data_IF_996803514061
#
_entry.id   IF_996803514061
#
_cell.length_a   1.000
_cell.length_b   1.000
_cell.length_c   1.000
_cell.angle_alpha   90.00
_cell.angle_beta   90.00
_cell.angle_gamma   90.00
#
_symmetry.space_group_name_H-M   'P 1'
#
loop_
_entity.id
_entity.type
_entity.pdbx_description
1 polymer ?
#
# COMPACT_ATOMS: atom_id res chain seq x y z
N UNK A 1 -4.79 2.40 -19.98
CA UNK A 1 -4.16 1.56 -21.17
C UNK A 1 -2.66 1.07 -21.89
N UNK A 2 -2.26 0.44 -21.81
CA UNK A 2 -0.73 0.50 -21.83
C UNK A 2 -0.48 0.73 -23.52
N UNK A 3 0.14 1.32 -23.93
CA UNK A 3 0.24 1.33 -25.54
C UNK A 3 1.83 0.92 -25.90
N UNK A 4 1.80 -0.25 -26.39
CA UNK A 4 3.51 -0.61 -27.19
C UNK A 4 3.98 -0.54 -27.90
N UNK A 5 3.22 0.32 -29.07
CA UNK A 5 3.52 0.94 -30.24
C UNK A 5 2.88 2.43 -30.66
N UNK A 6 3.22 3.38 -31.32
CA UNK A 6 2.82 4.85 -31.31
C UNK A 6 1.26 4.38 -32.57
N UNK A 7 1.46 3.53 -32.91
CA UNK A 7 0.32 2.74 -34.36
C UNK A 7 -0.57 2.73 -33.71
N UNK A 8 -0.92 2.59 -32.41
CA UNK A 8 -2.05 1.62 -31.73
C UNK A 8 -2.60 3.45 -30.38
N UNK A 9 -2.25 4.90 -30.82
CA UNK A 9 -2.57 5.32 -29.83
C UNK A 9 -3.99 5.61 -29.99
N UNK A 10 -4.46 5.93 -32.10
CA UNK A 10 -6.04 6.41 -31.56
C UNK A 10 -7.06 5.15 -31.23
N UNK A 11 -6.08 4.07 -31.34
CA UNK A 11 -6.95 2.89 -30.87
C UNK A 11 -7.34 3.32 -29.22
N UNK A 12 -6.21 2.98 -28.62
CA UNK A 12 -6.23 3.38 -27.32
C UNK A 12 -6.96 4.41 -26.55
N UNK A 13 -7.00 5.17 -27.03
CA UNK A 13 -7.95 6.89 -26.87
C UNK A 13 -9.55 6.61 -27.09
N UNK A 14 -9.71 5.64 -28.52
CA UNK A 14 -11.01 5.08 -28.58
C UNK A 14 -11.34 4.37 -27.35
N UNK A 15 -11.02 3.67 -26.98
CA UNK A 15 -11.05 2.71 -25.84
C UNK A 15 -11.48 3.60 -24.43
N UNK A 16 -10.47 4.45 -24.28
CA UNK A 16 -10.93 5.49 -23.08
C UNK A 16 -11.85 6.44 -23.46
N UNK A 17 -12.77 6.32 -24.63
CA UNK A 17 -13.90 6.88 -25.93
C UNK A 17 -13.58 8.18 -25.00
N UNK A 18 -12.39 8.14 -26.03
CA UNK A 18 -11.92 9.58 -26.86
C UNK A 18 -11.70 10.84 -25.85
N UNK A 19 -11.87 10.73 -24.29
CA UNK A 19 -11.78 11.58 -23.69
C UNK A 19 -10.27 12.70 -23.12
N UNK A 20 -10.23 13.64 -22.85
CA UNK A 20 -9.07 14.62 -22.65
C UNK A 20 -7.99 13.06 -22.14
N UNK A 21 -7.00 13.11 -21.92
CA UNK A 21 -6.19 11.84 -21.37
C UNK A 21 -4.36 12.76 -21.49
N UNK A 22 -3.79 11.98 -20.57
CA UNK A 22 -2.33 12.36 -20.43
C UNK A 22 -1.77 10.95 -20.92
N UNK A 23 -0.82 11.11 -21.26
CA UNK A 23 0.39 10.01 -21.97
C UNK A 23 1.56 9.82 -21.62
N UNK A 24 2.56 8.87 -20.76
CA UNK A 24 2.88 9.02 -19.78
C UNK A 24 4.40 7.74 -20.72
N UNK A 25 5.33 7.84 -20.07
CA UNK A 25 6.75 7.29 -20.42
C UNK A 25 6.60 6.07 -19.26
N UNK A 26 6.62 4.60 -19.54
CA UNK A 26 7.20 3.43 -18.57
C UNK A 26 8.16 3.95 -17.74
N UNK A 27 8.06 4.23 -16.61
CA UNK A 27 9.12 4.41 -15.73
C UNK A 27 9.52 3.11 -15.55
N UNK A 28 10.70 3.24 -15.62
CA UNK A 28 11.88 1.49 -15.71
C UNK A 28 12.24 1.64 -13.86
N UNK A 29 11.40 1.05 -12.94
CA UNK A 29 11.58 1.66 -11.46
C UNK A 29 12.05 0.32 -11.57
N UNK A 30 12.97 0.10 -10.12
CA UNK A 30 13.27 -0.95 -9.13
C UNK A 30 12.60 -0.81 -8.29
N UNK A 31 11.82 0.21 -7.77
CA UNK A 31 11.04 0.10 -6.14
C UNK A 31 10.25 1.18 -5.96
N UNK A 32 9.01 0.70 -5.83
CA UNK A 32 7.93 1.74 -5.53
C UNK A 32 8.10 2.28 -3.80
N UNK A 33 7.94 3.41 -3.50
CA UNK A 33 7.97 4.26 -2.21
C UNK A 33 6.69 4.95 -2.02
N UNK A 34 6.49 5.43 -0.74
CA UNK A 34 5.46 6.64 -0.51
C UNK A 34 5.93 7.08 0.36
N UNK A 35 5.99 8.29 0.61
CA UNK A 35 6.74 9.66 1.61
C UNK A 35 4.71 9.60 2.14
N UNK A 36 4.70 9.69 3.09
CA UNK A 36 3.67 10.10 4.48
C UNK A 36 3.81 11.56 5.30
N UNK A 37 3.59 12.35 5.34
CA UNK A 37 3.61 13.29 6.03
C UNK A 37 2.29 14.66 5.98
N UNK A 38 2.50 14.94 7.26
CA UNK A 38 1.34 16.04 7.84
C UNK A 38 1.62 17.13 7.68
N UNK A 39 1.11 18.31 7.22
CA UNK A 39 0.91 19.88 7.60
C UNK A 39 0.04 21.03 7.94
N UNK A 40 1.01 21.75 8.83
CA UNK A 40 -0.46 21.86 9.92
C UNK A 40 -0.65 23.40 8.98
N UNK A 41 -1.77 23.85 9.85
CA UNK A 41 -2.15 25.45 9.11
C UNK A 41 -1.42 26.21 9.64
N UNK A 42 -0.23 25.76 10.85
CA UNK A 42 0.37 26.76 10.71
C UNK A 42 1.89 26.96 10.14
N UNK A 43 2.34 25.69 9.29
CA UNK A 43 3.10 25.49 8.76
C UNK A 43 4.11 24.54 8.35
N UNK A 44 3.96 23.95 10.52
CA UNK A 44 4.83 22.84 10.91
C UNK A 44 4.51 21.32 10.00
N UNK A 45 5.38 20.60 9.38
CA UNK A 45 5.65 19.12 9.10
C UNK A 45 6.28 18.34 9.77
N UNK A 46 5.47 17.59 10.01
CA UNK A 46 5.70 15.62 10.04
C UNK A 46 6.00 14.85 9.68
N UNK A 47 6.94 13.91 9.27
CA UNK A 47 7.35 12.89 8.23
C UNK A 47 6.86 11.60 9.23
N UNK A 48 6.13 10.91 8.20
CA UNK A 48 6.59 9.13 8.91
C UNK A 48 7.90 8.70 7.61
N UNK A 49 7.96 7.51 8.98
CA UNK A 49 9.51 6.58 7.89
C UNK A 49 8.85 6.79 6.43
N UNK A 50 10.08 6.46 5.27
CA UNK A 50 9.42 6.33 4.12
C UNK A 50 9.18 4.22 4.42
N UNK A 51 8.12 4.52 3.71
CA UNK A 51 7.79 3.17 2.71
C UNK A 51 7.74 2.87 1.60
N UNK A 52 7.91 1.01 1.53
CA UNK A 52 8.25 0.81 0.79
C UNK A 52 7.02 -0.19 -0.12
N UNK A 53 6.49 0.36 -1.06
CA UNK A 53 4.86 -0.57 -1.30
C UNK A 53 5.41 -1.65 -2.55
N UNK A 54 4.23 -2.43 -2.28
CA UNK A 54 4.36 -3.58 -4.02
C UNK A 54 2.82 -3.48 -4.43
N UNK A 55 2.51 -3.16 -5.62
CA UNK A 55 1.00 -3.46 -6.09
C UNK A 55 1.26 -4.64 -6.87
N UNK A 56 -0.10 -5.60 -6.73
CA UNK A 56 -0.54 -6.29 -8.14
C UNK A 56 -2.14 -5.91 -8.49
N UNK A 57 -1.65 -6.36 -9.76
CA UNK A 57 -3.09 -6.21 -10.53
C UNK A 57 -3.37 -4.64 -10.33
N UNK A 58 -2.72 -3.41 -10.57
CA UNK A 58 -2.41 -1.96 -9.70
C UNK A 58 -3.32 -1.77 -8.39
N UNK A 59 -3.09 -2.70 -7.82
CA UNK A 59 -4.03 -2.72 -6.02
C UNK A 59 -2.43 -3.10 -5.38
N UNK A 60 -2.37 -1.77 -4.15
CA UNK A 60 -1.47 -1.52 -3.19
C UNK A 60 -1.43 -3.85 -2.32
N UNK A 61 -0.61 -4.37 -2.68
CA UNK A 61 -1.29 -5.55 -1.82
C UNK A 61 0.25 -5.21 -0.34
N UNK A 62 1.28 -4.83 -0.71
CA UNK A 62 1.92 -4.86 0.60
C UNK A 62 2.52 -3.01 0.85
N UNK A 63 2.80 -2.78 2.09
CA UNK A 63 3.84 -1.89 2.90
C UNK A 63 4.76 -2.41 3.45
N UNK A 64 5.93 -2.20 3.30
CA UNK A 64 7.27 -2.49 3.83
C UNK A 64 7.59 -1.28 4.44
N UNK A 65 8.00 -0.84 6.35
CA UNK A 65 8.28 0.12 6.82
C UNK A 65 9.09 -0.42 8.05
N UNK A 66 10.80 0.04 7.65
CA UNK A 66 11.84 1.13 7.15
C UNK A 66 11.35 0.60 5.69
N UNK A 67 11.61 1.26 4.48
CA UNK A 67 11.88 1.10 3.50
C UNK A 67 13.29 0.86 2.94
N UNK A 68 13.50 -0.31 2.66
CA UNK A 68 15.33 -0.74 2.61
C UNK A 68 16.14 -0.13 1.11
N UNK A 69 16.06 1.18 1.73
CA UNK A 69 16.52 2.43 0.76
C UNK A 69 18.48 2.90 1.59
N UNK A 70 18.84 3.31 0.64
CA UNK A 70 20.29 4.10 1.19
C UNK A 70 19.62 5.61 1.59
N UNK A 71 20.21 6.40 2.43
CA UNK A 71 19.97 7.06 3.40
C UNK A 71 19.83 8.48 2.46
N UNK A 72 20.72 8.72 1.02
CA UNK A 72 20.44 9.38 0.29
C UNK A 72 19.22 9.49 -0.75
N UNK A 73 18.68 8.13 -0.42
CA UNK A 73 17.53 7.88 -1.46
C UNK A 73 16.21 8.90 -0.58
N UNK A 74 16.35 8.43 0.87
CA UNK A 74 15.22 8.59 1.98
C UNK A 74 15.55 10.10 2.07
N UNK A 75 16.44 10.69 2.45
CA UNK A 75 16.87 12.25 2.58
C UNK A 75 16.33 13.12 1.71
N UNK A 76 16.06 12.05 0.04
CA UNK A 76 15.85 12.83 -1.09
C UNK A 76 14.38 12.55 -1.35
N UNK A 77 13.47 11.39 -0.70
CA UNK A 77 12.19 11.30 -0.93
C UNK A 77 11.43 12.20 0.11
N UNK A 78 11.94 12.26 1.33
CA UNK A 78 11.67 13.36 2.18
C UNK A 78 11.60 15.19 1.85
N UNK A 79 12.76 15.63 1.39
CA UNK A 79 12.79 17.00 0.92
C UNK A 79 12.03 17.03 0.16
N UNK A 80 12.01 16.28 -1.00
CA UNK A 80 10.73 16.14 -2.22
C UNK A 80 9.68 16.49 -1.69
N UNK A 81 8.73 15.36 -0.67
CA UNK A 81 7.86 15.73 -0.39
C UNK A 81 7.52 17.01 1.05
N UNK A 82 8.45 17.23 1.37
CA UNK A 82 8.48 18.68 2.11
C UNK A 82 8.31 19.54 1.04
N UNK A 83 8.95 19.78 -0.21
CA UNK A 83 9.07 20.40 -1.40
C UNK A 83 7.63 21.11 -1.48
N UNK A 84 7.08 19.89 -2.09
CA UNK A 84 5.50 19.73 -2.75
C UNK A 84 4.88 20.23 -1.95
N UNK A 85 4.42 19.57 -0.60
CA UNK A 85 3.26 20.44 0.29
C UNK A 85 3.32 21.49 0.60
N UNK A 86 5.23 22.56 0.99
CA UNK A 86 5.10 23.74 0.88
C UNK A 86 4.68 24.38 -0.20
N UNK A 87 5.15 24.03 -1.59
CA UNK A 87 4.63 24.95 -2.77
C UNK A 87 3.24 24.60 -2.81
N UNK A 88 2.67 23.23 -2.50
CA UNK A 88 0.98 23.19 -2.64
C UNK A 88 0.25 24.19 -1.29
N UNK A 89 1.12 24.76 -0.53
CA UNK A 89 0.09 25.21 0.66
C UNK A 89 -0.53 24.07 1.35
N UNK A 90 -0.20 22.92 1.27
CA UNK A 90 -1.59 21.95 1.50
C UNK A 90 -1.50 22.42 2.96
N UNK A 91 -2.43 21.79 4.04
CA UNK A 91 -3.13 21.64 5.39
C UNK A 91 -3.83 20.11 5.26
N UNK A 92 -3.39 19.44 6.28
CA UNK A 92 -3.25 18.05 6.34
C UNK A 92 -2.36 17.12 6.14
N UNK A 93 -2.60 15.61 5.92
CA UNK A 93 -2.14 14.41 5.49
C UNK A 93 -2.05 14.48 4.28
N UNK A 94 -0.57 13.87 3.62
CA UNK A 94 -0.96 14.16 2.08
C UNK A 94 -0.11 12.62 2.19
N UNK A 95 0.32 11.80 1.16
CA UNK A 95 1.12 11.11 0.55
C UNK A 95 1.65 11.53 -0.86
N UNK A 96 2.69 11.05 -1.04
CA UNK A 96 3.53 11.48 -1.92
C UNK A 96 4.12 9.81 -2.90
N UNK A 97 3.65 9.35 -3.78
CA UNK A 97 3.96 7.87 -4.24
C UNK A 97 5.35 8.28 -5.11
N UNK A 98 6.15 7.53 -5.53
CA UNK A 98 7.64 7.75 -6.07
C UNK A 98 7.97 6.67 -6.60
N UNK A 99 8.35 6.72 -7.90
CA UNK A 99 9.38 5.38 -8.41
C UNK A 99 10.74 5.85 -8.10
N UNK A 100 10.99 4.55 -7.34
CA UNK A 100 12.76 4.50 -7.37
C UNK A 100 13.29 3.80 -8.84
N UNK A 101 14.49 4.57 -9.82
CA UNK A 101 14.66 4.23 -10.64
C UNK A 101 16.12 3.53 -10.31
N UNK A 102 16.83 2.74 -11.00
CA UNK A 102 18.14 1.98 -10.77
C UNK A 102 19.10 2.95 -10.48
N UNK A 103 19.07 4.01 -11.01
CA UNK A 103 20.69 5.07 -10.52
C UNK A 103 20.05 5.88 -9.52
N UNK A 104 19.18 5.10 -8.46
CA UNK A 104 18.83 6.31 -7.32
C UNK A 104 18.10 7.48 -8.07
N UNK A 105 17.30 7.49 -9.18
CA UNK A 105 16.70 8.79 -9.00
C UNK A 105 15.10 8.79 -8.78
N UNK A 106 14.74 9.66 -8.09
CA UNK A 106 13.30 9.46 -7.91
C UNK A 106 11.94 10.39 -8.53
N UNK A 107 11.14 9.42 -9.06
CA UNK A 107 9.91 10.10 -10.19
C UNK A 107 9.01 10.48 -8.56
N UNK A 108 8.25 11.27 -9.03
CA UNK A 108 6.53 11.18 -8.44
C UNK A 108 5.66 10.39 -9.42
N UNK A 109 4.91 9.26 -8.70
CA UNK A 109 4.10 8.75 -9.47
C UNK A 109 2.68 9.27 -9.05
N UNK A 110 2.54 9.84 -8.04
CA UNK A 110 0.95 10.09 -7.49
C UNK A 110 1.33 11.22 -6.40
N UNK A 111 0.41 11.62 -5.82
CA UNK A 111 0.21 12.65 -4.94
C UNK A 111 -1.44 12.37 -4.37
N UNK A 112 -2.03 12.35 -3.34
CA UNK A 112 -2.77 11.86 -2.19
C UNK A 112 -2.89 13.14 -1.59
N UNK A 113 -3.49 13.96 -1.36
CA UNK A 113 -3.70 15.43 -0.70
C UNK A 113 -4.76 14.40 0.61
N UNK A 114 -4.98 13.17 1.06
CA UNK A 114 -5.57 12.65 1.93
C UNK A 114 -4.69 11.48 3.00
N UNK A 115 -5.08 10.85 3.78
CA UNK A 115 -4.95 10.14 4.54
C UNK A 115 -4.87 8.73 3.70
N UNK A 116 -4.15 7.73 3.39
CA UNK A 116 -3.50 7.35 2.13
C UNK A 116 -3.32 5.72 2.66
N UNK A 117 -3.59 4.70 2.07
CA UNK A 117 -3.95 3.59 2.40
C UNK A 117 -2.34 2.74 2.40
N UNK A 118 -1.22 3.00 1.64
CA UNK A 118 0.06 2.85 2.09
C UNK A 118 0.87 3.48 3.46
N UNK A 119 -0.36 4.41 4.14
CA UNK A 119 0.31 4.97 5.84
C UNK A 119 -0.64 4.34 6.19
N UNK A 120 -1.44 3.16 6.14
CA UNK A 120 -2.61 2.73 7.51
C UNK A 120 -1.18 1.80 8.73
N UNK A 121 -0.12 1.80 8.09
CA UNK A 121 0.55 0.86 8.94
C UNK A 121 1.01 1.80 10.31
N UNK A 122 0.73 3.15 9.94
CA UNK A 122 0.87 4.05 11.33
C UNK A 122 -0.01 4.19 12.21
N UNK A 123 -1.19 3.37 12.26
CA UNK A 123 -2.37 3.15 12.89
C UNK A 123 -1.81 2.09 14.16
N UNK A 124 -0.99 1.33 13.41
CA UNK A 124 -0.44 -0.31 14.78
C UNK A 124 1.21 -0.07 14.68
N UNK A 125 2.04 1.06 14.18
CA UNK A 125 3.84 0.47 14.01
C UNK A 125 3.84 2.02 14.67
N UNK A 126 3.07 2.99 14.22
CA UNK A 126 3.81 4.55 14.96
C UNK A 126 3.21 5.12 16.36
N UNK A 127 3.95 5.98 16.99
CA UNK A 127 3.16 6.88 18.13
C UNK A 127 2.32 7.16 17.77
N UNK A 128 1.91 7.99 16.93
CA UNK A 128 0.75 8.89 15.98
C UNK A 128 0.31 8.70 14.97
N UNK A 129 -1.03 8.12 14.55
CA UNK A 129 -1.30 7.40 12.99
C UNK A 129 -1.78 8.35 12.54
N UNK A 130 -1.83 8.48 11.17
CA UNK A 130 -1.82 9.49 10.19
C UNK A 130 -3.19 9.96 10.22
N UNK A 131 -4.25 9.08 10.96
CA UNK A 131 -5.60 9.88 10.97
C UNK A 131 -5.98 10.76 11.95
N UNK A 132 -5.13 10.25 13.19
CA UNK A 132 -5.15 11.57 14.40
C UNK A 132 -4.18 12.82 14.17
N UNK A 133 -3.27 12.30 13.15
CA UNK A 133 -1.83 13.41 12.10
C UNK A 133 -3.03 14.68 11.28
N UNK A 134 -3.86 13.72 10.82
CA UNK A 134 -4.45 14.69 10.00
C UNK A 134 -5.39 15.48 10.72
N UNK A 135 -6.60 15.09 11.82
CA UNK A 135 -7.08 15.96 12.54
C UNK A 135 -6.47 16.83 13.14
N UNK A 136 -5.27 16.53 13.79
CA UNK A 136 -4.37 17.92 14.69
C UNK A 136 -4.32 18.50 13.31
N UNK A 137 -3.77 18.57 12.29
CA UNK A 137 -3.22 19.33 10.99
C UNK A 137 -4.06 20.51 11.16
N UNK A 138 -5.58 19.81 10.77
CA UNK A 138 -6.81 20.20 9.95
C UNK A 138 -7.50 21.43 11.47
N UNK A 139 -7.25 20.79 12.78
CA UNK A 139 -8.03 21.45 13.97
C UNK A 139 -7.06 22.47 14.32
N UNK A 140 -5.52 23.06 13.86
CA UNK A 140 -4.51 23.78 14.26
C UNK A 140 -4.39 23.30 15.91
N UNK A 141 -4.28 21.63 15.86
CA UNK A 141 -3.44 21.57 16.91
C UNK A 141 -2.09 21.22 16.57
N UNK A 142 -0.52 21.07 18.10
CA UNK A 142 0.32 20.65 17.38
C UNK A 142 0.51 19.06 16.92
N UNK A 143 1.25 18.58 16.21
CA UNK A 143 1.76 17.97 15.23
C UNK A 143 2.24 16.83 16.31
N UNK A 144 1.97 15.54 16.27
CA UNK A 144 2.09 14.65 17.06
C UNK A 144 3.14 13.89 16.43
N UNK A 145 4.31 13.02 17.07
CA UNK A 145 5.26 12.14 17.04
C UNK A 145 4.85 11.28 16.38
N UNK A 146 5.30 11.02 14.56
CA UNK A 146 5.62 10.42 13.52
C UNK A 146 6.22 8.85 13.94
N UNK A 147 7.64 8.88 15.04
CA UNK A 147 8.24 7.76 15.08
C UNK A 147 7.81 5.90 14.97
N UNK A 148 8.07 5.81 14.52
CA UNK A 148 8.24 4.46 14.27
C UNK A 148 8.56 3.35 15.18
N UNK A 149 7.96 2.42 16.25
CA UNK A 149 7.73 2.13 17.28
C UNK A 149 8.45 0.71 17.04
N UNK A 150 7.56 -0.06 16.00
CA UNK A 150 8.33 -1.40 15.03
C UNK A 150 8.39 -1.28 14.03
N UNK A 151 9.10 -2.26 13.44
CA UNK A 151 9.12 -2.31 12.07
C UNK A 151 7.69 -3.12 11.55
N UNK A 152 7.14 -3.34 10.31
CA UNK A 152 5.80 -3.38 9.72
C UNK A 152 5.80 -3.54 8.42
N UNK A 153 4.91 -5.00 8.39
CA UNK A 153 4.48 -5.05 6.89
C UNK A 153 2.59 -4.92 7.01
N UNK A 154 2.63 -4.46 6.59
CA UNK A 154 1.13 -3.63 6.20
C UNK A 154 0.67 -4.71 4.82
N UNK A 155 -0.40 -5.44 4.98
CA UNK A 155 -0.93 -6.27 3.94
C UNK A 155 -2.39 -5.98 3.90
N UNK A 156 -2.87 -5.36 2.21
CA UNK A 156 -4.30 -5.12 2.25
C UNK A 156 -4.79 -6.89 1.76
N UNK A 157 -5.77 -6.77 2.67
CA UNK A 157 -7.16 -8.05 2.34
C UNK A 157 -7.75 -7.65 1.21
N UNK A 158 -8.00 -8.13 0.20
CA UNK A 158 -9.15 -7.84 -1.20
C UNK A 158 -10.64 -8.96 -0.59
N UNK A 159 -11.28 -8.86 -1.45
CA UNK A 159 -12.76 -9.41 -1.13
C UNK A 159 -12.48 -10.65 -1.96
N UNK A 160 -11.49 -11.01 -2.50
CA UNK A 160 -11.10 -12.63 -2.82
C UNK A 160 -10.96 -13.15 -1.81
N UNK A 161 -10.42 -13.03 -0.84
CA UNK A 161 -10.44 -14.18 0.49
C UNK A 161 -11.30 -14.66 1.04
N UNK A 162 -12.23 -14.09 0.37
CA UNK A 162 -13.95 -14.40 0.93
C UNK A 162 -14.40 -15.29 0.15
N UNK A 163 -14.14 -15.57 -1.14
CA UNK A 163 -14.68 -16.40 -1.86
C UNK A 163 -15.31 -17.62 -1.74
N UNK A 164 -14.47 -18.21 -0.65
CA UNK A 164 -15.09 -19.65 -0.39
C UNK A 164 -15.64 -19.58 1.67
N UNK A 165 -15.94 -18.38 1.62
CA UNK A 165 -16.71 -18.10 3.26
C UNK A 165 -15.42 -16.98 4.03
N UNK A 166 -15.80 -17.23 5.61
CA UNK A 166 -15.23 -15.73 6.23
C UNK A 166 -13.54 -16.72 5.85
N UNK A 167 -12.71 -15.45 5.90
CA UNK A 167 -10.98 -15.57 6.19
C UNK A 167 -11.02 -16.69 7.22
N UNK A 168 -9.65 -17.58 7.71
CA UNK A 168 -9.25 -17.88 8.77
C UNK A 168 -8.84 -17.30 10.04
N UNK A 169 -9.05 -16.28 10.53
CA UNK A 169 -9.21 -15.18 12.07
C UNK A 169 -8.10 -16.29 12.89
N UNK A 170 -8.56 -17.27 13.44
CA UNK A 170 -7.75 -18.28 14.27
C UNK A 170 -6.03 -18.67 13.93
N UNK A 171 -6.12 -18.54 12.40
CA UNK A 171 -4.66 -18.57 11.88
C UNK A 171 -4.08 -17.55 12.08
N UNK A 172 -4.55 -16.11 11.34
CA UNK A 172 -3.68 -14.97 11.30
C UNK A 172 -3.74 -14.51 13.05
N UNK A 173 -4.52 -14.37 13.62
CA UNK A 173 -4.94 -13.88 15.21
C UNK A 173 -3.80 -15.04 16.57
N UNK A 174 -3.64 -15.75 15.51
CA UNK A 174 -2.98 -16.68 16.53
C UNK A 174 -1.41 -16.32 16.45
N UNK A 175 -0.95 -15.05 15.78
CA UNK A 175 0.25 -14.70 16.24
C UNK A 175 0.16 -13.53 16.89
N UNK A 176 1.11 -12.91 17.85
CA UNK A 176 0.64 -12.30 18.79
C UNK A 176 1.47 -10.81 18.35
N UNK A 177 2.19 -10.69 17.14
CA UNK A 177 2.22 -9.47 16.35
C UNK A 177 1.52 -8.72 14.95
N UNK A 178 0.93 -10.32 15.07
CA UNK A 178 -0.49 -9.35 14.44
C UNK A 178 -1.50 -8.68 15.06
N UNK A 179 -1.54 -7.03 13.74
CA UNK A 179 -2.93 -6.46 14.41
C UNK A 179 -3.90 -6.45 13.11
N UNK A 180 -5.34 -6.87 12.99
CA UNK A 180 -6.10 -7.00 12.29
C UNK A 180 -7.23 -6.05 12.04
N UNK A 181 -7.08 -5.29 10.92
CA UNK A 181 -8.69 -4.48 10.92
C UNK A 181 -9.18 -4.37 9.69
N UNK A 182 -10.64 -4.54 10.46
CA UNK A 182 -11.57 -4.71 9.26
C UNK A 182 -12.58 -3.43 8.83
N UNK A 183 -12.29 -3.21 7.43
CA UNK A 183 -13.63 -1.86 7.39
C UNK A 183 -14.98 -2.24 6.99
N UNK A 184 -15.67 -3.38 7.93
CA UNK A 184 -17.16 -3.64 8.01
C UNK A 184 -17.91 -3.49 6.90
N UNK A 185 -17.50 -3.43 5.81
CA UNK A 185 -18.22 -3.68 4.44
C UNK A 185 -18.88 -4.89 4.36
N UNK A 186 -20.09 -4.83 4.17
CA UNK A 186 -21.43 -5.93 3.84
C UNK A 186 -21.08 -6.65 2.84
N UNK A 187 -20.39 -6.13 1.90
CA UNK A 187 -19.75 -7.50 0.27
C UNK A 187 -18.72 -7.84 0.36
N UNK A 188 -18.36 -8.73 0.00
CA UNK A 188 -17.22 -8.98 -0.54
C UNK A 188 -16.64 -9.14 -1.98
N UNK A 189 -16.42 -8.13 -2.59
CA UNK A 189 -16.69 -8.31 -4.32
C UNK A 189 -14.76 -8.58 -4.84
N UNK A 190 -14.38 -8.91 -5.77
CA UNK A 190 -13.70 -9.13 -6.23
C UNK A 190 -12.47 -8.00 -6.09
N UNK A 191 -11.55 -7.62 -6.10
CA UNK A 191 -10.81 -6.81 -5.85
C UNK A 191 -10.96 -5.31 -4.68
N UNK A 192 -11.66 -5.80 -4.52
CA UNK A 192 -12.85 -4.81 -2.86
C UNK A 192 -11.98 -4.77 -1.95
N UNK A 193 -11.25 -3.77 -1.63
CA UNK A 193 -10.20 -3.74 -0.17
C UNK A 193 -11.43 -3.48 0.78
N UNK A 194 -11.31 -4.78 1.59
CA UNK A 194 -12.22 -5.32 2.67
C UNK A 194 -11.46 -5.03 3.94
N UNK A 195 -10.54 -5.15 4.32
CA UNK A 195 -9.36 -4.76 5.58
C UNK A 195 -8.00 -4.55 5.10
N UNK A 196 -7.23 -4.74 6.34
CA UNK A 196 -5.48 -4.85 5.99
C UNK A 196 -5.01 -5.90 7.52
N UNK A 197 -4.38 -5.92 7.81
CA UNK A 197 -3.75 -6.62 8.68
C UNK A 197 -2.27 -6.17 8.68
N UNK A 198 -1.71 -5.68 9.89
CA UNK A 198 -0.52 -5.25 10.03
C UNK A 198 0.81 -6.61 10.89
N UNK A 199 1.72 -6.65 9.88
CA UNK A 199 2.82 -7.58 10.57
C UNK A 199 3.65 -6.62 11.63
N UNK A 200 3.58 -6.63 12.63
CA UNK A 200 5.22 -6.05 13.29
C UNK A 200 5.87 -7.06 13.43
N UNK A 201 7.28 -6.21 13.63
CA UNK A 201 8.67 -7.59 13.30
C UNK A 201 9.88 -6.64 13.80
N UNK A 202 10.38 -7.35 14.61
CA UNK A 202 11.79 -7.24 14.90
C UNK A 202 12.97 -7.59 14.19
N UNK A 203 12.34 -8.71 12.77
CA UNK A 203 13.27 -8.83 11.79
C UNK A 203 12.47 -8.44 10.28
N UNK A 204 13.28 -7.37 9.96
CA UNK A 204 12.41 -6.94 8.73
C UNK A 204 12.77 -7.43 7.57
N UNK A 205 14.07 -8.55 7.36
CA UNK A 205 13.99 -9.20 5.90
C UNK A 205 13.29 -10.51 5.64
N UNK A 206 12.49 -10.84 7.08
CA UNK A 206 11.93 -12.20 6.99
C UNK A 206 10.74 -11.87 6.84
N UNK A 207 9.99 -10.47 7.09
CA UNK A 207 8.70 -9.87 7.73
C UNK A 207 7.89 -10.14 6.40
N UNK A 208 7.93 -9.96 4.92
CA UNK A 208 7.32 -9.84 3.99
C UNK A 208 7.30 -11.08 3.52
N UNK A 209 7.58 -12.38 3.68
CA UNK A 209 7.68 -13.56 3.33
C UNK A 209 6.67 -13.97 4.59
N UNK A 210 6.90 -13.60 5.62
CA UNK A 210 6.12 -14.31 7.11
C UNK A 210 4.44 -13.46 6.80
N UNK A 211 4.54 -12.19 5.79
CA UNK A 211 3.26 -11.99 6.00
C UNK A 211 2.37 -12.28 4.92
N UNK A 212 3.22 -12.44 3.59
CA UNK A 212 2.67 -13.64 2.67
C UNK A 212 1.95 -14.93 3.24
N UNK A 213 2.95 -15.97 4.14
CA UNK A 213 2.26 -16.92 4.68
C UNK A 213 1.02 -16.66 5.50
N UNK A 214 1.16 -15.54 6.50
CA UNK A 214 -0.19 -15.43 6.90
C UNK A 214 -1.45 -14.74 5.89
N UNK A 215 -1.36 -14.49 4.72
CA UNK A 215 -2.38 -13.90 4.00
C UNK A 215 -2.60 -15.71 3.59
N UNK A 216 -1.79 -15.89 2.84
CA UNK A 216 -2.30 -17.55 2.26
C UNK A 216 -2.49 -18.65 3.06
N UNK A 217 -2.27 -18.56 4.95
CA UNK A 217 -2.91 -19.56 5.55
C UNK A 217 -4.78 -19.18 5.78
N UNK A 218 -4.91 -17.65 5.49
CA UNK A 218 -6.61 -17.27 5.49
C UNK A 218 -7.33 -17.74 4.97
N UNK A 219 -6.94 -18.66 3.43
CA UNK A 219 -7.79 -19.32 2.40
C UNK A 219 -7.43 -21.15 2.86
N UNK A 220 -6.80 -21.29 3.37
CA UNK A 220 -6.33 -22.72 3.83
C UNK A 220 -7.82 -23.29 4.00
N UNK A 221 -8.44 -24.44 4.19
CA UNK A 221 -9.12 -25.15 4.02
C UNK A 221 -9.21 -25.87 5.44
N UNK A 222 -10.23 -25.98 6.18
CA UNK A 222 -10.33 -26.42 7.28
C UNK A 222 -10.95 -28.14 7.04
N UNK A 223 -9.65 -28.88 7.86
CA UNK A 223 -10.84 -30.33 7.86
C UNK A 223 -11.79 -30.43 8.49
N UNK A 224 -11.87 -29.37 9.53
CA UNK A 224 -12.75 -29.45 10.55
C UNK A 224 -14.19 -28.65 10.17
N UNK A 225 -14.08 -27.92 9.14
CA UNK A 225 -15.71 -27.52 8.51
C UNK A 225 -15.78 -28.10 7.83
N UNK A 226 -15.34 -28.84 7.35
CA UNK A 226 -16.07 -29.98 6.13
C UNK A 226 -17.19 -31.39 6.82
N UNK A 227 -16.91 -30.79 8.42
CA UNK A 227 -17.09 -31.47 9.24
C UNK A 227 -18.21 -31.27 10.13
N UNK A 228 -18.64 -30.49 10.13
CA UNK A 228 -19.80 -29.38 10.60
C UNK A 228 -20.81 -29.08 10.27
N UNK A 229 -20.87 -30.15 8.89
CA UNK A 229 -22.27 -30.15 8.03
C UNK A 229 -22.99 -31.44 7.92
N UNK A 230 -22.14 -32.65 8.17
CA UNK A 230 -22.25 -33.78 8.43
C UNK A 230 -22.34 -34.33 10.08
N UNK A 231 -23.79 -34.30 9.89
CA UNK A 231 -24.72 -35.26 10.75
C UNK A 231 -23.83 -35.23 12.53
N UNK A 232 -24.78 -34.79 13.32
CA UNK A 232 -24.96 -35.38 14.87
C UNK A 232 -25.79 -37.10 14.51
N UNK A 233 -24.55 -38.26 14.71
CA UNK A 233 -25.00 -39.08 14.85
C UNK A 233 -24.03 -40.18 15.97
N UNK A 234 -24.29 -40.69 16.36
CA UNK A 234 -23.52 -41.43 18.11
C UNK A 234 -23.05 -42.76 17.37
N UNK A 235 -21.75 -42.40 17.90
CA UNK A 235 -20.80 -44.02 18.47
C UNK A 235 -19.40 -44.49 17.99
N UNK A 236 -18.83 -44.38 19.32
CA UNK A 236 -17.78 -44.90 19.64
C UNK A 236 -16.56 -45.54 19.15
N UNK A 237 -15.51 -45.14 19.79
CA UNK A 237 -14.09 -46.45 19.78
C UNK A 237 -12.86 -46.64 18.87
N UNK A 238 -11.54 -46.22 19.39
CA UNK A 238 -10.63 -46.56 18.70
C UNK A 238 -9.98 -47.26 17.44
N UNK A 239 -9.19 -46.50 17.10
CA UNK A 239 -7.55 -47.19 16.80
C UNK A 239 -6.64 -46.74 16.11
N UNK A 240 -5.46 -47.16 16.56
CA UNK A 240 -4.03 -46.44 15.96
C UNK A 240 -3.34 -47.25 15.21
N UNK A 241 -2.06 -46.55 14.68
CA UNK A 241 -0.91 -47.15 13.47
C UNK A 241 -1.33 -47.12 12.12
N UNK A 242 -0.30 -46.76 11.03
CA UNK A 242 1.09 -46.43 11.44
C UNK A 242 1.67 -46.31 9.80
N UNK A 243 2.63 -45.40 9.92
CA UNK A 243 4.00 -45.76 8.71
C UNK A 243 3.85 -45.17 7.46
N UNK A 244 4.60 -44.46 6.94
CA UNK A 244 5.55 -44.92 5.76
C UNK A 244 5.90 -44.13 4.55
N UNK A 245 6.94 -43.44 4.35
CA UNK A 245 7.42 -43.23 3.66
C UNK A 245 6.84 -43.39 1.91
N UNK A 246 7.28 -42.04 0.79
CA UNK A 246 8.68 -41.85 -0.03
C UNK A 246 8.78 -40.72 -0.82
N UNK A 247 10.36 -40.55 -1.30
CA UNK A 247 10.74 -39.67 -2.09
C UNK A 247 10.58 -39.49 -3.33
N UNK A 248 10.63 -38.36 -3.78
CA UNK A 248 11.04 -38.41 -5.37
C UNK A 248 10.78 -37.05 -6.26
N UNK A 249 12.23 -36.01 -6.50
CA UNK A 249 12.14 -36.29 -8.08
C UNK A 249 11.48 -34.58 -8.28
N UNK A 250 12.85 -33.99 -8.39
CA UNK A 250 13.17 -32.92 -9.00
C UNK A 250 13.35 -32.87 -10.25
N UNK A 251 13.01 -31.86 -11.89
CA UNK A 251 13.35 -31.77 -12.95
C UNK A 251 13.30 -30.20 -13.27
N UNK A 252 14.48 -29.86 -13.11
CA UNK A 252 14.69 -28.48 -13.75
C UNK A 252 14.49 -28.29 -15.11
N UNK A 253 14.31 -27.41 -16.26
CA UNK A 253 14.49 -27.05 -17.48
C UNK A 253 14.97 -25.65 -17.61
N UNK A 254 15.62 -25.23 -18.68
CA UNK A 254 16.76 -24.14 -18.92
C UNK A 254 15.92 -23.52 -19.85
N UNK A 255 16.16 -21.71 -20.00
CA UNK A 255 16.91 -21.08 -21.18
C UNK A 255 15.66 -20.35 -22.00
N UNK A 256 15.91 -19.40 -22.38
CA UNK A 256 17.08 -18.22 -22.34
C UNK A 256 16.26 -17.04 -23.17
N UNK A 257 17.28 -16.07 -22.62
CA UNK A 257 17.21 -14.54 -22.49
C UNK A 257 17.24 -14.01 -24.20
N UNK A 258 16.63 -12.56 -24.43
CA UNK A 258 17.06 -11.73 -25.73
C UNK A 258 16.33 -10.33 -25.16
N UNK A 259 17.77 -9.54 -25.17
CA UNK A 259 18.00 -8.47 -24.65
C UNK A 259 17.29 -7.32 -26.46
N UNK A 260 16.98 -5.89 -25.91
CA UNK A 260 17.18 -5.07 -26.95
C UNK A 260 16.49 -3.64 -26.87
N UNK A 261 17.13 -2.71 -26.67
CA UNK A 261 17.24 -1.49 -26.18
C UNK A 261 16.88 -0.50 -27.43
N UNK A 262 16.11 0.72 -27.49
CA UNK A 262 16.47 2.02 -26.92
C UNK A 262 16.01 2.85 -27.69
N UNK A 263 16.56 4.23 -27.06
CA UNK A 263 16.21 6.04 -27.00
C UNK A 263 14.84 6.57 -27.41
N UNK A 264 14.69 7.59 -26.28
CA UNK A 264 14.50 8.80 -26.25
C UNK A 264 14.12 9.48 -27.31
N UNK A 265 12.85 10.71 -27.24
CA UNK A 265 12.97 11.93 -28.16
C UNK A 265 11.97 13.17 -26.94
N UNK A 266 12.14 14.29 -26.99
CA UNK A 266 11.98 15.34 -26.03
C UNK A 266 10.62 16.03 -25.69
N UNK A 267 10.91 16.50 -24.36
CA UNK A 267 9.47 17.53 -23.93
C UNK A 267 9.79 19.03 -24.64
N UNK A 268 8.50 19.46 -25.34
CA UNK A 268 8.62 20.71 -25.27
C UNK A 268 7.97 21.59 -24.19
N UNK A 269 7.98 22.58 -23.58
CA UNK A 269 7.18 23.45 -22.44
C UNK A 269 6.16 24.40 -22.78
N UNK A 270 5.61 24.75 -22.17
CA UNK A 270 3.95 25.42 -21.93
C UNK A 270 3.47 25.68 -20.82
N UNK A 271 3.89 26.79 -20.91
CA UNK A 271 2.85 27.51 -19.51
C UNK A 271 2.19 27.52 -19.46
N UNK A 272 1.78 27.94 -17.61
CA UNK A 272 0.91 28.45 -16.84
C UNK A 272 0.56 29.58 -16.87
N UNK A 273 -0.89 30.26 -16.68
CA UNK A 273 -1.44 31.26 -15.90
C UNK A 273 -2.06 31.00 -14.50
N UNK A 274 -1.64 31.97 -13.50
CA UNK A 274 -1.73 32.17 -12.32
C UNK A 274 -3.29 32.68 -11.91
N UNK A 275 -3.66 32.03 -10.50
CA UNK A 275 -4.84 32.06 -10.11
C UNK A 275 -4.58 32.48 -8.42
N UNK A 276 -5.18 34.02 -8.37
CA UNK A 276 -4.90 34.55 -7.33
C UNK A 276 -5.75 34.36 -6.26
N UNK A 277 -5.51 33.71 -4.88
CA UNK A 277 -6.08 33.86 -3.91
C UNK A 277 -7.37 35.01 -3.23
N UNK A 278 -8.50 35.09 -3.05
CA UNK A 278 -9.41 35.64 -2.29
C UNK A 278 -9.92 34.70 -0.96
N UNK A 279 -9.44 35.34 -0.30
CA UNK A 279 -9.49 34.89 1.52
C UNK A 279 -10.96 35.19 2.17
N UNK A 280 -11.80 34.69 2.56
CA UNK A 280 -13.14 34.64 3.12
C UNK A 280 -12.41 34.36 4.24
N UNK A 281 -12.49 34.96 5.34
CA UNK A 281 -12.57 34.90 6.97
C UNK A 281 -14.19 34.94 7.32
N UNK A 282 -14.00 33.56 8.56
CA UNK A 282 -15.31 33.58 8.76
C UNK A 282 -15.62 34.42 10.13
N UNK A 283 -17.34 35.11 10.05
CA UNK A 283 -17.44 35.81 11.44
C UNK A 283 -18.03 35.01 12.76
N UNK A 284 -17.39 35.21 13.84
CA UNK A 284 -17.73 34.96 14.84
C UNK A 284 -18.80 35.86 15.11
N UNK A 285 -20.09 34.97 15.70
CA UNK A 285 -21.47 34.97 16.51
C UNK A 285 -21.36 34.49 17.89
N UNK A 286 -21.35 35.37 19.06
CA UNK A 286 -21.64 34.83 20.23
C UNK A 286 -23.02 34.51 20.54
N UNK A 287 -22.92 33.92 21.60
CA UNK A 287 -24.77 33.32 21.93
C UNK A 287 -25.40 34.23 23.13
N UNK A 288 -26.68 34.23 22.80
CA UNK A 288 -27.30 34.91 23.76
C UNK A 288 -28.39 33.55 24.01
#
# INVERSE_FOLDING_TARGET
IRVACGDHLNEAWRELGEVPSVLEAVAPFKMELSVILARSLHGDIELYPIAENAHRQNILHTTRVPAQVADRVRLRAEKLAISLAEALEYCGVMAVELFLLADDTLLINEIAPRPHNSGHFTFGACTTSQFEQHLRAICGLPLGDPSLIHPVVMVNMLGDLWRNGPPRWDRLLGDPWVRLHLYGKSQAGPGRKMGHFLLLTENPEQALNQAEIHLHSLTQDNPAASSLTAECSTGDLFQAQTDDHKEGGAVELTGPETHTALSSFPMTTGSSPEYTHDRLRPRMETPS
#
